data_IF_328228777266
#
_entry.id   IF_328228777266
#
_cell.length_a   1.000
_cell.length_b   1.000
_cell.length_c   1.000
_cell.angle_alpha   90.00
_cell.angle_beta   90.00
_cell.angle_gamma   90.00
#
_symmetry.space_group_name_H-M   'P 1'
#
loop_
_entity.id
_entity.type
_entity.pdbx_description
1 polymer ?
#
# COMPACT_ATOMS: atom_id res chain seq x y z
N UNK A 1 -16.24 -19.17 3.25
CA UNK A 1 -15.68 -18.90 4.63
C UNK A 1 -14.64 -18.29 5.14
N UNK A 2 -13.99 -18.87 3.68
CA UNK A 2 -12.35 -18.40 3.49
C UNK A 2 -12.07 -17.27 2.84
N UNK A 3 -13.03 -16.50 2.09
CA UNK A 3 -12.69 -14.84 1.56
C UNK A 3 -12.81 -14.55 2.99
N UNK A 4 -14.00 -14.55 4.04
CA UNK A 4 -14.29 -13.61 4.74
C UNK A 4 -12.80 -13.66 5.48
N UNK A 5 -12.17 -15.08 6.11
CA UNK A 5 -10.92 -14.59 6.54
C UNK A 5 -9.84 -14.25 6.70
N UNK A 6 -9.62 -13.40 5.15
CA UNK A 6 -8.77 -13.39 4.56
C UNK A 6 -8.90 -11.67 4.62
N UNK A 7 -10.28 -11.09 4.17
CA UNK A 7 -10.99 -9.92 5.25
C UNK A 7 -10.78 -9.72 6.34
N UNK A 8 -10.52 -10.20 7.67
CA UNK A 8 -10.21 -10.24 9.09
C UNK A 8 -8.74 -10.25 9.06
N UNK A 9 -8.36 -10.71 8.08
CA UNK A 9 -7.08 -11.05 8.49
C UNK A 9 -6.07 -9.78 8.00
N UNK A 10 -6.64 -9.22 7.06
CA UNK A 10 -6.44 -7.62 6.35
C UNK A 10 -6.41 -6.92 7.41
N UNK A 11 -7.62 -6.89 7.70
CA UNK A 11 -8.57 -5.75 9.23
C UNK A 11 -7.42 -5.83 10.32
N UNK A 12 -7.48 -7.04 10.71
CA UNK A 12 -6.57 -7.04 11.65
C UNK A 12 -4.90 -6.31 11.63
N UNK A 13 -4.75 -5.86 10.23
CA UNK A 13 -2.90 -5.81 9.71
C UNK A 13 -2.95 -3.96 9.98
N UNK A 14 -4.36 -3.30 9.92
CA UNK A 14 -4.35 -1.97 9.64
C UNK A 14 -3.35 -1.21 10.40
N UNK A 15 -2.71 -0.21 9.92
CA UNK A 15 -1.61 0.23 10.27
C UNK A 15 -2.11 1.98 9.59
N UNK A 16 -1.24 2.87 10.23
CA UNK A 16 -1.82 4.49 9.49
C UNK A 16 -0.13 4.95 9.37
N UNK A 17 0.18 5.77 8.29
CA UNK A 17 1.43 6.38 7.83
C UNK A 17 2.14 7.11 9.06
N UNK A 18 1.53 7.85 10.05
CA UNK A 18 2.16 8.05 11.31
C UNK A 18 2.55 7.06 12.47
N UNK A 19 2.02 6.04 12.29
CA UNK A 19 2.88 5.17 13.18
C UNK A 19 4.32 5.25 12.62
N UNK A 20 4.72 5.28 11.22
CA UNK A 20 6.42 5.19 10.90
C UNK A 20 7.00 6.08 11.49
N UNK A 21 7.84 6.09 12.16
CA UNK A 21 8.87 6.93 12.93
C UNK A 21 9.71 7.52 11.68
N UNK A 22 9.98 8.24 11.02
CA UNK A 22 10.97 8.72 10.23
C UNK A 22 12.08 9.36 10.63
N UNK A 23 12.34 10.27 11.84
CA UNK A 23 12.61 11.62 12.79
C UNK A 23 14.31 11.06 12.57
N UNK A 24 14.60 9.95 12.56
CA UNK A 24 15.81 9.56 12.87
C UNK A 24 16.48 9.65 11.02
N UNK A 25 15.39 9.16 10.18
CA UNK A 25 15.86 8.47 8.75
C UNK A 25 16.54 9.63 7.77
N UNK A 26 16.30 10.85 8.03
CA UNK A 26 17.22 11.99 7.62
C UNK A 26 18.98 12.04 7.42
N UNK A 27 18.96 11.54 8.54
CA UNK A 27 20.66 11.56 9.45
C UNK A 27 21.02 10.27 8.12
N UNK A 28 20.50 9.45 8.27
CA UNK A 28 20.80 7.96 7.38
C UNK A 28 20.74 8.33 5.99
N UNK A 29 19.74 8.98 5.40
CA UNK A 29 19.95 9.06 4.61
C UNK A 29 21.10 9.96 3.89
N UNK A 30 21.42 10.89 4.31
CA UNK A 30 22.42 12.02 4.33
C UNK A 30 23.91 10.96 4.43
N UNK A 31 24.07 10.21 5.15
CA UNK A 31 25.05 9.53 5.59
C UNK A 31 25.38 8.13 4.23
N UNK A 32 24.66 7.98 3.53
CA UNK A 32 24.42 6.82 2.10
C UNK A 32 25.64 7.78 1.17
N UNK A 33 26.02 6.51 0.51
CA UNK A 33 26.71 6.97 -0.56
C UNK A 33 25.95 7.27 -1.47
N UNK A 34 26.53 8.32 -2.68
CA UNK A 34 25.51 8.43 -3.78
C UNK A 34 25.08 7.64 -4.54
N UNK A 35 25.51 6.26 -5.10
CA UNK A 35 24.61 5.41 -5.95
C UNK A 35 23.74 4.12 -4.54
N UNK A 36 23.87 4.73 -3.57
CA UNK A 36 22.28 3.64 -2.51
C UNK A 36 21.23 5.29 -2.65
N UNK A 37 21.90 6.02 -2.19
CA UNK A 37 20.60 7.15 -2.71
C UNK A 37 20.01 7.17 -3.85
N UNK A 38 20.56 6.94 -4.89
CA UNK A 38 20.47 7.24 -6.12
C UNK A 38 19.48 5.63 -6.36
N UNK A 39 20.03 4.25 -5.95
CA UNK A 39 18.96 3.11 -5.95
C UNK A 39 17.37 3.30 -5.28
N UNK A 40 17.89 3.71 -4.09
CA UNK A 40 16.62 3.76 -2.94
C UNK A 40 15.83 5.17 -3.92
N UNK A 41 15.79 6.24 -4.39
CA UNK A 41 15.06 6.95 -4.75
C UNK A 41 14.27 6.59 -6.17
N UNK A 42 14.82 5.71 -6.54
CA UNK A 42 14.46 5.14 -7.91
C UNK A 42 13.47 3.98 -7.46
N UNK A 43 13.59 2.97 -6.45
CA UNK A 43 12.68 2.60 -6.18
C UNK A 43 11.45 3.09 -5.42
N UNK A 44 11.94 3.84 -4.63
CA UNK A 44 10.49 4.70 -4.46
C UNK A 44 9.51 5.54 -5.13
N UNK A 45 10.37 6.20 -6.37
CA UNK A 45 9.71 6.40 -7.34
C UNK A 45 8.65 5.87 -8.12
N UNK A 46 9.23 4.44 -8.41
CA UNK A 46 8.45 3.39 -9.24
C UNK A 46 7.51 2.94 -7.97
N UNK A 47 7.54 2.80 -6.91
CA UNK A 47 6.30 2.63 -5.77
C UNK A 47 5.34 3.48 -5.73
N UNK A 48 5.78 5.19 -5.51
CA UNK A 48 4.90 6.37 -5.34
C UNK A 48 3.61 5.84 -7.19
N UNK A 49 4.53 5.66 -8.41
CA UNK A 49 3.26 5.23 -9.31
C UNK A 49 2.78 4.41 -9.49
N UNK A 50 3.34 3.06 -8.63
CA UNK A 50 2.47 2.01 -8.89
C UNK A 50 0.94 1.76 -7.99
N UNK A 51 1.01 2.06 -6.84
CA UNK A 51 0.12 2.10 -5.93
C UNK A 51 -1.42 2.68 -6.55
N UNK A 52 -1.16 3.81 -7.16
CA UNK A 52 -1.66 4.74 -7.91
C UNK A 52 -3.01 3.61 -9.31
N UNK A 53 -1.88 2.94 -9.79
CA UNK A 53 -1.99 1.76 -11.06
C UNK A 53 -3.17 0.84 -10.57
N UNK A 54 -2.60 0.36 -9.20
CA UNK A 54 -2.99 -0.98 -8.40
C UNK A 54 -4.46 -0.37 -8.17
N UNK A 55 -4.92 0.93 -7.63
CA UNK A 55 -5.98 1.26 -6.83
C UNK A 55 -6.61 1.42 -8.24
N UNK A 56 -6.42 2.20 -9.26
CA UNK A 56 -7.26 2.00 -10.10
C UNK A 56 -8.05 0.91 -10.78
N UNK A 57 -7.34 -0.11 -10.99
CA UNK A 57 -7.78 -1.49 -11.19
C UNK A 57 -8.44 -2.45 -10.32
N UNK A 58 -8.48 -1.75 -9.06
CA UNK A 58 -9.52 -2.67 -8.13
C UNK A 58 -10.60 -1.55 -7.95
N UNK A 59 -10.62 -0.52 -7.76
CA UNK A 59 -11.88 0.40 -8.14
C UNK A 59 -12.67 0.53 -9.15
N UNK A 60 -11.84 0.46 -10.51
CA UNK A 60 -12.43 0.37 -11.67
C UNK A 60 -12.94 -0.99 -11.88
N UNK A 61 -12.34 -1.95 -12.20
CA UNK A 61 -12.51 -3.32 -12.43
C UNK A 61 -12.94 -4.51 -11.69
N UNK A 62 -12.01 -4.53 -10.36
CA UNK A 62 -12.50 -6.05 -9.48
C UNK A 62 -12.90 -5.88 -8.55
N UNK A 63 -13.11 -4.61 -8.41
CA UNK A 63 -14.58 -4.27 -6.57
C UNK A 63 -16.00 -3.78 -7.55
N UNK A 64 -16.33 -3.98 -9.39
CA UNK A 64 -16.88 -4.00 -9.55
C UNK A 64 -17.21 -5.15 -10.30
N UNK A 65 -16.70 -5.67 -10.69
CA UNK A 65 -16.62 -7.53 -11.56
C UNK A 65 -17.37 -8.24 -10.47
N UNK A 66 -16.61 -8.92 -9.54
CA UNK A 66 -16.86 -9.50 -8.21
C UNK A 66 -17.93 -9.13 -7.52
N UNK A 67 -19.10 -10.14 -7.25
CA UNK A 67 -20.17 -10.21 -6.72
C UNK A 67 -20.25 -10.57 -5.47
N UNK A 68 -19.39 -11.39 -5.21
CA UNK A 68 -18.96 -12.27 -3.73
C UNK A 68 -19.13 -11.40 -2.73
N UNK A 69 -19.86 -10.87 -2.30
CA UNK A 69 -19.80 -9.47 -0.80
C UNK A 69 -18.60 -9.74 0.08
N UNK A 70 -17.92 -10.87 0.45
CA UNK A 70 -17.12 -11.07 1.29
C UNK A 70 -15.66 -10.75 0.30
N UNK A 71 -15.52 -10.87 -1.21
CA UNK A 71 -14.62 -10.09 -1.78
C UNK A 71 -14.64 -8.87 -2.01
N UNK A 72 -15.87 -8.27 -1.76
CA UNK A 72 -15.86 -6.89 -2.00
C UNK A 72 -15.21 -6.18 -1.03
N UNK A 73 -15.83 -6.79 0.61
CA UNK A 73 -14.97 -6.07 1.60
C UNK A 73 -13.67 -6.25 1.82
N UNK A 74 -13.40 -7.06 0.77
CA UNK A 74 -11.98 -7.12 1.41
C UNK A 74 -10.95 -6.02 0.22
N UNK A 75 -11.69 -6.37 -0.92
CA UNK A 75 -11.69 -4.95 -2.23
C UNK A 75 -11.55 -3.97 -1.51
N UNK A 76 -12.25 -3.67 -1.08
CA UNK A 76 -12.87 -2.34 -0.50
C UNK A 76 -11.70 -1.59 1.04
N UNK A 77 -11.12 -2.83 1.80
CA UNK A 77 -10.13 -2.54 2.74
C UNK A 77 -8.94 -2.25 1.77
N UNK A 78 -8.72 -3.55 1.15
CA UNK A 78 -7.31 -3.41 0.23
C UNK A 78 -7.51 -1.31 -0.78
N UNK A 79 -8.40 -1.15 -1.30
CA UNK A 79 -8.48 0.59 -1.50
C UNK A 79 -7.64 0.88 -0.28
N UNK A 80 -8.43 1.16 0.39
CA UNK A 80 -7.81 1.70 1.56
C UNK A 80 -6.96 1.59 1.97
N UNK A 81 -5.85 0.79 2.31
CA UNK A 81 -4.69 0.33 2.51
C UNK A 81 -3.77 0.74 1.19
N UNK A 82 -3.97 0.86 0.08
CA UNK A 82 -3.21 1.19 -0.76
C UNK A 82 -3.37 2.43 -1.07
N UNK A 83 -4.36 3.50 -0.66
CA UNK A 83 -4.43 4.83 -0.19
C UNK A 83 -3.37 5.50 0.88
N UNK A 84 -3.25 4.42 1.52
CA UNK A 84 -1.97 4.93 2.71
C UNK A 84 -0.41 4.27 2.23
N UNK A 85 -0.55 3.54 1.50
CA UNK A 85 1.04 3.08 0.88
C UNK A 85 1.13 4.22 0.02
N UNK A 86 0.17 5.03 -0.72
CA UNK A 86 0.37 6.24 -1.68
C UNK A 86 1.28 7.12 -0.52
N UNK A 87 0.55 7.17 0.63
CA UNK A 87 0.79 8.90 0.99
C UNK A 87 2.31 8.99 1.96
#
# INVERSE_FOLDING_TARGET
>A
PDIWQFYKRAEASFWTAEEVDLSKDVAQWESLKKDERHFISHVLAFFAASDGIVNENLVERFSKEVQVTEARFFYGFQIAIENIHSE
#
